data_IF_992525665249
#
_entry.id   IF_992525665249
#
_cell.length_a   1.000
_cell.length_b   1.000
_cell.length_c   1.000
_cell.angle_alpha   90.00
_cell.angle_beta   90.00
_cell.angle_gamma   90.00
#
_symmetry.space_group_name_H-M   'P 1'
#
loop_
_entity.id
_entity.type
_entity.pdbx_description
1 polymer ?
#
# COMPACT_ATOMS: atom_id res chain seq x y z
N UNK A 1 -2.57 11.30 -27.01
CA UNK A 1 -1.95 10.63 -25.69
C UNK A 1 -3.10 11.10 -24.61
N UNK A 2 -3.22 9.74 -23.61
CA UNK A 2 -3.94 10.43 -22.38
C UNK A 2 -3.26 11.22 -21.29
N UNK A 3 -3.64 11.89 -21.27
CA UNK A 3 -2.77 12.77 -20.09
C UNK A 3 -2.91 12.32 -18.51
N UNK A 4 -2.67 11.31 -18.40
CA UNK A 4 -3.06 10.69 -17.20
C UNK A 4 -1.17 10.07 -16.45
N UNK A 5 -1.52 10.19 -15.09
CA UNK A 5 -0.38 9.89 -14.26
C UNK A 5 -1.33 8.38 -13.28
N UNK A 6 -0.14 7.56 -13.50
CA UNK A 6 -0.61 6.37 -12.40
C UNK A 6 0.05 6.25 -10.90
N UNK A 7 -0.45 6.28 -10.15
CA UNK A 7 0.02 6.32 -8.65
C UNK A 7 -0.15 5.11 -7.85
N UNK A 8 0.39 4.26 -8.00
CA UNK A 8 0.69 2.49 -7.83
C UNK A 8 0.77 2.47 -6.06
N UNK A 9 -0.22 2.03 -5.12
CA UNK A 9 -0.31 2.39 -3.43
C UNK A 9 -0.28 0.82 -3.35
N UNK A 10 0.96 -0.04 -2.67
CA UNK A 10 0.77 -1.20 -2.45
C UNK A 10 -0.23 -1.57 -1.17
N UNK A 11 -1.22 -2.09 -1.33
CA UNK A 11 -2.41 -2.85 0.04
C UNK A 11 -1.32 -2.84 1.07
N UNK A 12 -2.36 -1.95 2.41
CA UNK A 12 -1.48 -2.22 3.61
C UNK A 12 -2.44 -3.38 4.31
N UNK A 13 -2.52 -4.05 4.48
CA UNK A 13 -3.27 -5.17 5.48
C UNK A 13 -3.92 -4.22 6.22
N UNK A 14 -5.33 -4.90 6.32
CA UNK A 14 -6.03 -4.36 7.59
C UNK A 14 -6.82 -5.93 7.78
N UNK A 15 -7.09 -6.18 9.67
CA UNK A 15 -7.54 -7.09 10.37
C UNK A 15 -8.76 -7.64 9.55
N UNK A 16 -9.38 -6.45 8.98
CA UNK A 16 -10.88 -6.85 8.59
C UNK A 16 -10.97 -7.24 6.80
N UNK A 17 -10.25 -7.52 6.51
CA UNK A 17 -10.04 -7.80 4.93
C UNK A 17 -8.76 -9.08 4.40
N UNK A 18 -9.21 -10.41 3.45
CA UNK A 18 -8.48 -11.37 3.41
C UNK A 18 -7.45 -11.16 2.18
N UNK A 19 -6.98 -10.00 1.69
CA UNK A 19 -6.26 -9.64 0.96
C UNK A 19 -4.58 -9.34 1.23
N UNK A 20 -4.10 -9.61 0.97
CA UNK A 20 -2.45 -9.72 0.85
C UNK A 20 -2.08 -8.80 0.56
N UNK A 21 -0.66 -8.20 0.99
CA UNK A 21 0.44 -6.80 0.83
C UNK A 21 0.96 -8.08 -0.74
N UNK A 22 0.85 -7.71 -1.99
CA UNK A 22 1.44 -8.16 -3.00
C UNK A 22 3.05 -7.91 -2.44
N UNK A 23 3.72 -9.01 -2.97
CA UNK A 23 5.11 -8.91 -3.07
C UNK A 23 5.91 -7.45 -3.50
N UNK A 24 7.02 -7.25 -3.70
CA UNK A 24 7.93 -6.56 -4.21
C UNK A 24 8.02 -6.73 -6.07
N UNK A 25 8.38 -7.94 -6.17
CA UNK A 25 8.26 -8.06 -7.35
C UNK A 25 6.93 -7.71 -8.44
N UNK A 26 5.95 -7.89 -8.20
CA UNK A 26 4.65 -8.43 -8.62
C UNK A 26 4.20 -6.64 -8.43
N UNK A 27 5.00 -5.73 -7.45
CA UNK A 27 4.35 -4.66 -7.38
C UNK A 27 5.10 -3.59 -8.48
N UNK A 28 6.57 -4.24 -8.73
CA UNK A 28 7.39 -3.49 -9.85
C UNK A 28 7.21 -4.04 -10.99
N UNK A 29 6.81 -4.75 -11.08
CA UNK A 29 5.92 -6.35 -12.82
C UNK A 29 5.04 -5.10 -13.30
N UNK A 30 3.92 -4.80 -12.39
CA UNK A 30 2.75 -3.73 -12.70
C UNK A 30 3.19 -2.51 -13.61
N UNK A 31 4.12 -2.20 -12.55
CA UNK A 31 4.78 -0.62 -12.30
C UNK A 31 5.42 -0.56 -13.72
N UNK A 32 6.01 -1.19 -14.39
CA UNK A 32 6.87 -2.23 -15.92
C UNK A 32 5.77 -1.79 -16.75
N UNK A 33 4.86 -2.68 -16.85
CA UNK A 33 3.60 -2.81 -17.83
C UNK A 33 3.24 -1.60 -18.39
N UNK A 34 2.65 -0.65 -17.40
CA UNK A 34 2.26 0.63 -17.68
C UNK A 34 3.17 1.64 -17.92
N UNK A 35 3.98 1.83 -17.65
CA UNK A 35 5.51 2.51 -18.15
C UNK A 35 6.01 1.77 -19.46
N UNK A 36 6.21 0.44 -19.62
CA UNK A 36 5.93 0.14 -21.51
C UNK A 36 5.29 0.19 -22.06
N UNK A 37 3.53 0.47 -21.71
CA UNK A 37 2.69 1.33 -22.22
C UNK A 37 2.60 2.65 -22.46
N UNK A 38 3.61 3.70 -22.63
CA UNK A 38 4.00 5.11 -21.99
C UNK A 38 3.14 6.08 -20.95
N UNK A 39 2.18 5.38 -19.90
CA UNK A 39 1.49 5.70 -19.04
C UNK A 39 2.40 6.33 -18.13
N UNK A 40 3.01 7.46 -17.51
CA UNK A 40 4.40 7.77 -16.39
C UNK A 40 3.41 7.25 -15.40
N UNK A 41 3.96 6.48 -14.63
CA UNK A 41 3.99 5.44 -13.21
C UNK A 41 4.74 6.07 -11.80
N UNK A 42 4.33 5.96 -11.09
CA UNK A 42 4.90 5.66 -9.43
C UNK A 42 4.64 5.15 -8.39
N UNK A 43 5.39 4.33 -7.62
CA UNK A 43 5.16 3.19 -6.20
C UNK A 43 5.06 4.24 -5.46
N UNK A 44 4.19 4.28 -4.67
CA UNK A 44 3.94 4.87 -3.53
C UNK A 44 4.10 3.77 -2.14
N UNK A 45 5.39 3.51 -1.76
CA UNK A 45 5.90 2.79 -0.49
C UNK A 45 5.60 3.81 1.08
N UNK A 46 4.26 3.55 1.55
CA UNK A 46 4.24 4.05 2.82
C UNK A 46 5.00 3.52 3.83
N UNK A 47 5.92 4.57 4.24
CA UNK A 47 7.14 4.26 5.21
C UNK A 47 7.25 3.79 6.13
N UNK A 48 5.60 3.51 6.78
CA UNK A 48 5.38 3.01 8.06
C UNK A 48 5.20 1.47 7.50
N UNK A 49 4.93 0.90 6.72
CA UNK A 49 4.76 -0.28 6.98
C UNK A 49 6.16 -1.65 6.94
N UNK A 50 7.02 -1.08 6.56
CA UNK A 50 8.59 -1.99 6.80
C UNK A 50 8.95 -1.47 8.11
N UNK A 51 8.26 -0.97 8.95
CA UNK A 51 8.13 -0.89 10.51
C UNK A 51 7.04 -1.07 11.16
N UNK A 52 5.93 -1.56 10.98
CA UNK A 52 4.62 -1.15 11.77
C UNK A 52 4.83 -0.04 12.36
N UNK A 53 4.60 1.27 11.41
CA UNK A 53 3.96 2.41 11.85
C UNK A 53 3.11 3.11 10.50
N UNK A 54 2.70 2.43 10.14
CA UNK A 54 1.52 2.56 8.64
C UNK A 54 0.08 3.28 9.39
N UNK A 55 -0.18 4.47 8.86
CA UNK A 55 -1.26 4.76 8.85
C UNK A 55 -2.57 4.04 8.71
N UNK A 56 -3.32 3.69 9.64
CA UNK A 56 -4.24 2.50 9.74
C UNK A 56 -3.89 1.74 11.25
N UNK A 57 -2.94 1.94 11.14
CA UNK A 57 -2.50 0.46 12.61
C UNK A 57 -2.51 1.29 14.17
N UNK A 58 -2.66 2.88 14.04
CA UNK A 58 -2.29 3.56 15.30
C UNK A 58 -3.94 3.58 15.80
N UNK A 59 -4.94 3.22 15.00
CA UNK A 59 -6.36 2.86 15.52
C UNK A 59 -6.54 2.05 16.19
N UNK A 60 -5.96 0.50 16.11
CA UNK A 60 -6.01 -0.46 16.52
C UNK A 60 -5.13 -0.44 17.68
N UNK A 61 -4.34 0.44 18.21
CA UNK A 61 -3.30 0.15 19.48
C UNK A 61 -4.31 1.38 20.66
N UNK A 62 -5.33 2.08 20.02
CA UNK A 62 -6.26 2.63 20.97
C UNK A 62 -7.05 1.64 21.19
N UNK A 63 -8.13 0.78 20.58
CA UNK A 63 -9.02 0.09 21.30
C UNK A 63 -8.56 -0.99 21.91
N UNK A 64 -7.37 -1.32 21.70
CA UNK A 64 -6.74 -2.55 22.92
C UNK A 64 -6.79 -1.66 24.16
N UNK A 65 -6.44 -0.48 24.10
CA UNK A 65 -6.17 0.33 25.50
C UNK A 65 -6.84 -0.14 26.59
N UNK A 66 -7.84 0.62 25.83
CA UNK A 66 -9.68 1.09 25.53
C UNK A 66 -10.37 -0.64 26.81
N UNK A 67 -10.18 -1.86 26.04
CA UNK A 67 -10.59 -2.98 26.95
C UNK A 67 -9.34 -3.58 27.93
N UNK A 68 -8.22 -3.18 27.65
CA UNK A 68 -7.69 -3.17 28.91
C UNK A 68 -7.72 -2.52 30.14
N UNK A 69 -8.55 -1.65 30.67
CA UNK A 69 -9.13 -0.98 31.69
C UNK A 69 -10.38 -0.70 31.80
#
# INVERSE_FOLDING_TARGET
GRLCHVNVIPFNPVDVLEFERPDHESINRFAAILEEAGIPTTVRYSRGVEIAAACGQLRNRHEQEQQAS
#
